data_IF_984952221614
#
_entry.id   IF_984952221614
#
_cell.length_a   1.000
_cell.length_b   1.000
_cell.length_c   1.000
_cell.angle_alpha   90.00
_cell.angle_beta   90.00
_cell.angle_gamma   90.00
#
_symmetry.space_group_name_H-M   'P 1'
#
loop_
_entity.id
_entity.type
_entity.pdbx_description
1 polymer ?
#
# COMPACT_ATOMS: atom_id res chain seq x y z
N UNK A 1 -1.94 -3.97 -21.37
CA UNK A 1 -1.31 -4.23 -19.94
C UNK A 1 -0.84 -2.60 -19.89
N UNK A 2 -0.17 -2.98 -18.73
CA UNK A 2 -0.32 -1.19 -17.91
C UNK A 2 2.04 -1.56 -17.30
N UNK A 3 2.55 -0.65 -18.00
CA UNK A 3 3.83 -0.71 -17.65
C UNK A 3 4.09 -0.05 -16.06
N UNK A 4 3.98 -1.14 -15.07
CA UNK A 4 4.28 -0.48 -13.89
C UNK A 4 5.85 -0.64 -13.27
N UNK A 5 5.96 1.05 -13.00
CA UNK A 5 7.47 1.20 -12.19
C UNK A 5 7.65 1.71 -10.59
N UNK A 6 5.76 1.81 -10.04
CA UNK A 6 5.88 2.30 -8.80
C UNK A 6 4.65 1.09 -7.89
N UNK A 7 5.75 0.49 -7.08
CA UNK A 7 4.39 -0.02 -6.06
C UNK A 7 4.96 1.06 -5.22
N UNK A 8 3.30 1.96 -4.60
CA UNK A 8 3.01 2.87 -3.94
C UNK A 8 2.16 2.30 -2.42
N UNK A 9 3.06 2.57 -1.54
CA UNK A 9 2.62 2.38 -0.05
C UNK A 9 1.87 3.36 0.33
N UNK A 10 0.67 2.99 1.12
CA UNK A 10 -0.68 3.83 1.75
C UNK A 10 -0.99 3.37 3.54
N UNK A 11 -2.02 4.26 3.81
CA UNK A 11 -2.43 3.79 4.93
C UNK A 11 -3.68 4.34 4.63
N UNK A 12 -4.53 3.48 5.14
CA UNK A 12 -6.19 4.17 5.27
C UNK A 12 -6.67 5.20 6.45
N UNK A 13 -5.79 5.16 7.24
CA UNK A 13 -5.67 6.30 8.02
C UNK A 13 -6.98 6.56 8.45
N UNK A 14 -7.00 5.01 9.98
CA UNK A 14 -8.08 5.01 10.73
C UNK A 14 -7.06 4.84 12.19
N UNK A 15 -7.92 5.15 12.72
CA UNK A 15 -7.99 4.75 14.42
C UNK A 15 -7.77 3.17 14.53
N UNK A 16 -7.14 2.82 16.41
CA UNK A 16 -7.24 1.50 16.09
C UNK A 16 -8.83 1.26 16.71
N UNK A 17 -9.77 1.86 16.81
CA UNK A 17 -11.03 1.47 17.16
C UNK A 17 -11.84 1.64 15.66
N UNK A 18 -11.26 1.70 14.64
CA UNK A 18 -11.54 1.94 13.20
C UNK A 18 -11.13 0.70 12.36
N UNK A 19 -11.94 -0.12 11.79
CA UNK A 19 -11.80 -0.88 10.74
C UNK A 19 -11.72 -0.11 9.28
N UNK A 20 -10.79 -0.81 8.21
CA UNK A 20 -10.98 -0.36 6.95
C UNK A 20 -10.44 -1.36 5.84
N UNK A 21 -11.67 -2.27 5.83
CA UNK A 21 -11.22 -3.45 4.77
C UNK A 21 -11.53 -2.93 3.80
N UNK A 22 -11.43 -3.54 2.51
CA UNK A 22 -11.85 -3.32 0.81
C UNK A 22 -13.22 -2.88 0.85
N UNK A 23 -14.02 -3.30 1.37
CA UNK A 23 -15.43 -3.18 1.05
C UNK A 23 -15.64 -1.71 1.58
N UNK A 24 -15.29 -1.18 2.83
CA UNK A 24 -15.72 0.09 3.43
C UNK A 24 -14.87 0.82 2.63
N UNK A 25 -13.87 0.84 2.20
CA UNK A 25 -12.80 2.02 1.51
C UNK A 25 -13.20 1.90 0.15
N UNK A 26 -13.84 0.59 -0.27
CA UNK A 26 -14.35 0.94 -1.95
C UNK A 26 -16.08 1.95 -1.29
N UNK A 27 -17.29 1.35 -0.86
CA UNK A 27 -17.72 2.63 -0.32
C UNK A 27 -17.69 3.90 0.05
N UNK A 28 -16.38 4.41 0.73
CA UNK A 28 -15.93 5.46 1.11
C UNK A 28 -15.25 6.05 -0.10
N UNK A 29 -14.77 5.65 -1.25
CA UNK A 29 -14.10 6.12 -2.37
C UNK A 29 -15.83 6.30 -3.05
N UNK A 30 -16.62 5.79 -3.26
CA UNK A 30 -17.56 5.50 -4.29
C UNK A 30 -18.56 7.00 -3.46
N UNK A 31 -18.55 7.30 -2.34
CA UNK A 31 -19.58 8.28 -2.10
C UNK A 31 -18.51 9.68 -2.75
N UNK A 32 -17.14 9.86 -2.95
CA UNK A 32 -16.30 10.91 -3.19
C UNK A 32 -17.00 10.74 -4.93
N UNK A 33 -17.72 10.12 -5.54
CA UNK A 33 -17.66 10.41 -7.03
C UNK A 33 -16.73 9.32 -7.74
N UNK A 34 -16.18 8.38 -6.86
CA UNK A 34 -15.27 7.72 -7.79
C UNK A 34 -15.78 6.30 -8.57
N UNK A 35 -15.09 5.69 -9.16
CA UNK A 35 -15.80 3.88 -9.41
C UNK A 35 -15.73 3.06 -8.56
N UNK A 36 -15.10 3.10 -7.73
CA UNK A 36 -14.69 2.40 -6.45
C UNK A 36 -13.59 2.40 -5.81
N UNK A 37 -13.11 1.60 -4.75
CA UNK A 37 -11.90 1.68 -4.24
C UNK A 37 -10.58 1.87 -5.59
N UNK A 38 -9.46 2.88 -4.87
CA UNK A 38 -8.74 3.11 -5.54
C UNK A 38 -7.54 2.27 -5.48
N UNK A 39 -7.62 1.60 -4.20
CA UNK A 39 -6.22 1.33 -4.49
C UNK A 39 -6.16 -0.55 -5.13
N UNK A 40 -5.18 -0.54 -5.28
CA UNK A 40 -5.21 -1.98 -5.86
C UNK A 40 -4.90 -3.39 -4.66
N UNK A 41 -4.56 -3.17 -3.33
CA UNK A 41 -4.72 -4.29 -2.39
C UNK A 41 -4.65 -3.75 -0.89
N UNK A 42 -5.49 -3.97 0.08
CA UNK A 42 -5.68 -3.72 1.42
C UNK A 42 -4.80 -4.92 2.30
N UNK A 43 -4.23 -4.51 3.14
CA UNK A 43 -3.84 -5.47 4.30
C UNK A 43 -4.36 -5.09 5.43
N UNK A 44 -5.40 -6.12 6.08
CA UNK A 44 -5.84 -5.57 6.90
C UNK A 44 -5.00 -5.70 8.34
N UNK A 45 -5.23 -5.57 9.84
CA UNK A 45 -4.70 -5.94 10.98
C UNK A 45 -4.27 -7.21 10.96
N UNK A 46 -4.88 -8.02 10.58
CA UNK A 46 -4.45 -9.59 10.96
C UNK A 46 -3.67 -9.84 9.92
N UNK A 47 -3.07 -9.17 8.96
CA UNK A 47 -2.19 -9.68 7.84
C UNK A 47 -3.08 -9.92 6.72
N UNK A 48 -4.88 -10.45 6.81
CA UNK A 48 -5.36 -10.34 5.41
C UNK A 48 -4.91 -9.57 4.10
N UNK A 49 -4.40 -9.91 2.95
CA UNK A 49 -4.28 -9.25 1.81
C UNK A 49 -6.11 -9.35 1.33
N UNK A 50 -6.52 -8.11 1.04
CA UNK A 50 -7.62 -8.43 -0.06
C UNK A 50 -7.23 -7.62 -1.01
N UNK A 51 -8.09 -7.97 -2.17
CA UNK A 51 -7.99 -7.58 -3.29
C UNK A 51 -9.24 -6.14 -3.38
N UNK A 52 -8.35 -5.18 -3.86
CA UNK A 52 -9.29 -3.76 -4.79
C UNK A 52 -9.15 -3.61 -5.90
N UNK A 53 -8.96 -2.33 -6.49
CA UNK A 53 -9.00 -2.90 -8.07
C UNK A 53 -7.82 -3.25 -8.73
N UNK A 54 -8.43 -4.32 -9.88
CA UNK A 54 -7.28 -4.64 -10.74
C UNK A 54 -6.27 -4.85 -10.67
N UNK A 55 -5.44 -4.90 -10.88
CA UNK A 55 -3.55 -4.63 -11.39
C UNK A 55 -3.97 -3.77 -12.70
N UNK A 56 -4.87 -4.82 -13.58
CA UNK A 56 -4.94 -3.95 -14.76
C UNK A 56 -5.80 -2.70 -15.18
N UNK A 57 -6.04 -2.46 -14.20
CA UNK A 57 -6.92 -1.06 -13.81
C UNK A 57 -5.92 -0.02 -13.32
N UNK A 58 -6.32 1.21 -14.35
CA UNK A 58 -4.95 2.42 -13.32
C UNK A 58 -6.01 2.79 -12.44
N UNK A 59 -5.40 3.06 -11.04
CA UNK A 59 -6.01 3.20 -9.57
C UNK A 59 -6.02 4.78 -9.45
N UNK A 60 -6.73 5.03 -8.29
CA UNK A 60 -7.14 6.41 -7.97
C UNK A 60 -6.19 6.56 -6.21
N UNK A 61 -4.92 6.65 -5.92
CA UNK A 61 -4.41 6.55 -5.02
C UNK A 61 -3.02 7.40 -4.68
N UNK A 62 -2.87 7.68 -5.90
CA UNK A 62 -1.34 8.64 -5.90
C UNK A 62 -1.26 9.85 -7.16
N UNK A 63 -2.18 11.11 -7.34
CA UNK A 63 -1.76 12.15 -7.91
C UNK A 63 -0.96 11.92 -9.01
N UNK A 64 -0.85 11.83 -10.41
CA UNK A 64 0.52 12.19 -11.22
C UNK A 64 0.72 10.86 -11.00
N UNK A 65 0.40 9.50 -10.17
CA UNK A 65 1.40 8.48 -10.32
C UNK A 65 0.73 7.43 -10.54
N UNK A 66 -0.79 7.14 -10.83
CA UNK A 66 -1.48 6.62 -10.67
C UNK A 66 -1.45 5.29 -12.53
N UNK A 67 -1.22 5.40 -13.31
CA UNK A 67 -0.79 5.24 -14.46
C UNK A 67 0.12 3.73 -14.66
N UNK A 68 1.13 4.22 -13.69
CA UNK A 68 1.89 3.46 -13.74
C UNK A 68 2.14 3.00 -12.19
N UNK A 69 1.51 2.67 -11.52
CA UNK A 69 1.90 2.47 -10.17
C UNK A 69 0.58 0.80 -9.73
N UNK A 70 1.14 0.35 -8.34
CA UNK A 70 0.15 -0.26 -7.64
C UNK A 70 0.23 0.23 -6.68
N UNK A 71 -1.48 0.74 -6.40
CA UNK A 71 -1.31 1.36 -4.98
C UNK A 71 -1.44 -0.14 -4.00
N UNK A 72 -0.87 -0.18 -2.53
CA UNK A 72 -0.68 -1.01 -1.79
C UNK A 72 -1.24 -0.14 -0.40
N UNK A 73 -2.52 -0.50 0.51
CA UNK A 73 -3.04 0.53 1.58
C UNK A 73 -3.28 -0.73 2.90
N UNK A 74 -2.26 -0.39 3.79
CA UNK A 74 -2.63 -1.30 5.12
C UNK A 74 -3.80 -0.60 5.74
N UNK A 75 -4.71 -1.52 6.73
CA UNK A 75 -5.49 -0.64 7.19
C UNK A 75 -4.65 -0.25 8.77
N UNK A 76 -4.82 1.33 8.67
CA UNK A 76 -4.25 1.62 10.37
C UNK A 76 -3.61 3.29 9.84
N UNK A 77 -2.70 3.34 10.36
CA UNK A 77 -2.06 4.87 10.51
C UNK A 77 -2.41 5.84 11.15
N UNK A 78 -3.39 5.96 12.45
CA UNK A 78 -3.54 6.98 13.15
C UNK A 78 -3.14 6.03 14.83
N UNK A 79 -3.11 6.95 15.77
CA UNK A 79 -3.01 6.25 17.03
C UNK A 79 -4.37 6.69 17.72
N UNK A 80 -4.45 6.37 19.05
CA UNK A 80 -5.41 6.53 19.34
C UNK A 80 -6.16 7.98 19.48
N UNK A 81 -5.57 8.92 19.54
CA UNK A 81 -5.88 10.15 19.56
C UNK A 81 -5.70 11.18 18.33
N UNK A 82 -5.89 10.11 17.12
CA UNK A 82 -6.14 9.70 15.79
C UNK A 82 -4.69 10.98 14.79
N UNK A 83 -3.76 11.14 15.70
CA UNK A 83 -2.50 11.75 15.11
C UNK A 83 -1.66 10.42 14.19
N UNK A 84 -0.80 10.60 13.39
CA UNK A 84 -0.03 10.04 12.34
C UNK A 84 0.60 9.18 13.06
N UNK A 85 0.71 7.31 12.70
CA UNK A 85 1.77 6.69 13.65
C UNK A 85 2.10 5.44 13.17
N UNK A 86 2.56 4.60 12.57
CA UNK A 86 2.98 3.30 12.24
C UNK A 86 2.62 2.39 13.42
N UNK A 87 1.19 2.04 12.49
CA UNK A 87 0.94 1.27 13.45
C UNK A 87 0.19 0.08 12.65
N UNK A 88 1.39 -0.21 12.28
CA UNK A 88 1.42 -2.06 11.53
C UNK A 88 1.73 -2.63 12.75
N UNK A 89 0.65 -4.20 11.97
CA UNK A 89 1.11 -5.32 13.51
C UNK A 89 1.79 -6.02 12.70
N UNK A 90 2.46 -7.06 13.61
CA UNK A 90 3.53 -7.80 12.84
C UNK A 90 2.99 -8.50 11.83
N UNK A 91 1.66 -9.39 11.81
CA UNK A 91 1.37 -9.91 10.71
C UNK A 91 1.13 -9.05 9.90
N UNK A 92 0.69 -7.19 9.69
CA UNK A 92 0.94 -6.62 8.86
C UNK A 92 2.06 -6.69 8.14
N UNK A 93 2.93 -6.35 8.48
CA UNK A 93 4.56 -6.27 8.37
C UNK A 93 4.80 -7.59 7.00
N UNK A 94 4.72 -9.25 8.02
CA UNK A 94 5.07 -9.96 7.28
C UNK A 94 4.11 -10.03 6.15
N UNK A 95 2.58 -9.07 5.76
CA UNK A 95 2.09 -9.97 4.99
C UNK A 95 2.47 -8.38 3.80
N UNK A 96 2.63 -7.45 3.93
CA UNK A 96 3.37 -6.14 3.54
C UNK A 96 4.43 -6.76 2.34
N UNK A 97 5.43 -7.49 3.34
CA UNK A 97 7.12 -8.13 2.68
C UNK A 97 6.25 -8.82 1.48
N UNK A 98 5.44 -10.22 1.85
CA UNK A 98 5.10 -10.96 1.16
C UNK A 98 4.64 -10.69 -0.35
N UNK A 99 3.74 -9.61 -0.07
CA UNK A 99 2.82 -8.93 -1.39
C UNK A 99 3.60 -8.57 -2.15
N UNK A 100 4.46 -7.40 -1.33
CA UNK A 100 5.87 -6.80 -2.31
C UNK A 100 6.62 -7.62 -3.13
N UNK A 101 7.24 -8.86 -2.52
CA UNK A 101 8.04 -9.83 -3.19
C UNK A 101 6.98 -10.38 -4.89
N UNK A 102 5.70 -10.50 -4.49
CA UNK A 102 4.70 -11.31 -5.21
C UNK A 102 4.64 -10.14 -6.35
N UNK A 103 4.85 -8.73 -5.89
CA UNK A 103 4.66 -7.59 -7.06
C UNK A 103 5.64 -7.29 -7.84
N UNK A 104 6.91 -7.39 -7.06
CA UNK A 104 8.31 -7.59 -8.48
C UNK A 104 8.57 -8.40 -8.87
N UNK A 105 8.07 -9.63 -8.40
CA UNK A 105 8.36 -10.55 -9.31
C UNK A 105 7.22 -10.57 -10.90
N UNK A 106 6.06 -9.90 -10.73
CA UNK A 106 5.95 -9.43 -11.86
C UNK A 106 6.04 -8.66 -12.33
N UNK A 107 6.62 -7.67 -11.57
CA UNK A 107 6.83 -6.21 -12.19
C UNK A 107 8.47 -6.13 -11.22
N UNK A 108 9.47 -6.56 -12.21
CA UNK A 108 10.90 -6.57 -11.63
C UNK A 108 11.56 -4.98 -11.91
N UNK A 109 11.05 -4.43 -12.77
CA UNK A 109 11.19 -2.75 -12.19
C UNK A 109 11.03 -2.09 -11.37
N UNK A 110 9.69 -2.36 -11.30
CA UNK A 110 9.08 -1.24 -10.13
C UNK A 110 9.90 -1.66 -8.72
N UNK A 111 9.99 0.05 -8.36
CA UNK A 111 10.31 0.01 -7.25
C UNK A 111 9.47 0.57 -6.01
N UNK A 112 9.40 0.25 -4.84
CA UNK A 112 8.85 0.69 -3.99
C UNK A 112 8.67 2.19 -3.01
N UNK A 113 7.99 3.03 -3.11
CA UNK A 113 7.95 4.03 -2.50
C UNK A 113 6.57 4.68 -1.45
N UNK A 114 7.27 5.12 -0.20
CA UNK A 114 6.03 6.05 0.10
C UNK A 114 4.85 7.08 -0.07
N UNK A 115 3.85 6.82 -0.06
CA UNK A 115 3.04 8.18 -0.57
C UNK A 115 3.53 9.63 -0.37
N UNK A 116 4.34 9.51 0.76
CA UNK A 116 4.42 10.84 1.39
C UNK A 116 5.43 11.68 0.47
N UNK A 117 6.22 10.31 -0.59
CA UNK A 117 7.51 10.59 -1.60
C UNK A 117 6.94 11.48 -2.47
N UNK A 118 5.67 11.34 -3.06
CA UNK A 118 4.88 12.24 -3.47
C UNK A 118 3.87 13.66 -3.41
N UNK A 119 3.52 13.25 -1.70
CA UNK A 119 2.72 14.78 -1.31
C UNK A 119 3.69 14.26 -0.02
N UNK A 120 4.34 15.37 0.07
CA UNK A 120 5.17 15.51 1.53
C UNK A 120 4.06 16.57 2.60
N UNK A 121 3.15 17.11 2.27
CA UNK A 121 2.12 16.90 3.10
C UNK A 121 1.31 15.98 3.95
N UNK A 122 1.60 14.69 3.44
CA UNK A 122 0.72 13.57 3.87
C UNK A 122 1.98 12.95 5.03
N UNK A 123 1.56 12.20 5.63
CA UNK A 123 2.67 11.17 6.76
C UNK A 123 2.13 10.01 5.93
N UNK A 124 1.31 9.25 5.40
CA UNK A 124 0.99 8.47 4.72
C UNK A 124 2.38 7.84 4.46
N UNK A 125 2.73 6.45 4.40
CA UNK A 125 2.38 5.43 4.82
C UNK A 125 2.69 5.50 6.73
N UNK A 126 3.02 6.44 6.67
CA UNK A 126 3.54 6.71 8.71
C UNK A 126 4.74 6.09 8.73
N UNK A 127 5.78 5.22 7.73
CA UNK A 127 6.91 4.72 7.64
C UNK A 127 7.45 4.97 5.93
N UNK A 128 9.10 4.39 6.53
CA UNK A 128 9.64 4.73 5.21
C UNK A 128 9.74 3.55 4.44
N UNK A 129 9.06 3.33 3.32
CA UNK A 129 8.65 1.88 3.08
C UNK A 129 9.93 2.25 1.75
N UNK A 130 10.56 3.03 1.41
CA UNK A 130 12.16 2.58 0.57
C UNK A 130 12.75 2.04 0.74
N UNK A 131 13.03 2.39 2.45
CA UNK A 131 13.76 1.56 3.40
C UNK A 131 13.69 0.33 3.92
N UNK A 132 12.43 0.44 4.17
CA UNK A 132 12.02 -1.27 4.32
C UNK A 132 11.77 -2.25 3.65
N UNK A 133 10.93 -1.99 2.82
CA UNK A 133 10.70 -2.74 2.08
C UNK A 133 11.75 -3.04 0.52
N UNK A 134 12.40 -2.41 0.37
CA UNK A 134 13.43 -2.33 -0.73
C UNK A 134 14.61 -3.12 -0.59
N UNK A 135 14.75 -3.28 0.92
CA UNK A 135 16.06 -4.16 1.07
C UNK A 135 15.70 -5.76 0.47
N UNK A 136 14.55 -5.78 0.33
CA UNK A 136 14.30 -7.28 -0.37
C UNK A 136 14.92 -7.71 -1.34
N UNK A 137 15.44 -6.73 -2.21
CA UNK A 137 16.44 -7.28 -3.37
C UNK A 137 17.57 -7.65 -2.78
N UNK A 138 18.00 -7.20 -1.96
CA UNK A 138 19.34 -7.24 -1.33
C UNK A 138 19.50 -8.81 -0.87
N UNK A 139 18.19 -9.21 0.31
CA UNK A 139 18.51 -10.54 0.62
C UNK A 139 18.17 -11.29 0.16
N UNK A 140 17.40 -11.41 -1.18
CA UNK A 140 17.14 -12.61 -2.07
C UNK A 140 18.28 -13.07 -2.53
N UNK A 141 19.09 -12.56 -3.26
CA UNK A 141 20.34 -12.93 -4.11
C UNK A 141 21.48 -14.28 -2.89
N UNK A 142 20.62 -14.17 -2.00
CA UNK A 142 21.89 -14.42 -1.91
C UNK A 142 22.04 -15.98 -2.26
N UNK A 143 21.67 -16.29 -2.69
CA UNK A 143 21.48 -16.95 -3.07
C UNK A 143 22.41 -17.30 -3.55
N UNK A 144 22.98 -16.93 -4.06
CA UNK A 144 23.83 -17.24 -4.02
C UNK A 144 24.60 -17.98 -3.76
N UNK A 145 24.71 -17.36 -3.21
CA UNK A 145 25.36 -18.47 -3.31
C UNK A 145 25.75 -18.57 -2.91
#
# INVERSE_FOLDING_TARGET
MRTITLIIIHCSAVRPSQTSSAQQIDSWHRKRGWSGIGYHYVVRRDGTVERGRPEAKVGAHCLNHNRHSIGVCYEGGLDAQGRPADTRTEAQKRALLTLVRELKGRYPRAIVVSHHTFDPRKACPCFYAERELSLIHISEPTRRS
#
